data_IF_916989845022
#
_entry.id   IF_916989845022
#
_cell.length_a   1.000
_cell.length_b   1.000
_cell.length_c   1.000
_cell.angle_alpha   90.00
_cell.angle_beta   90.00
_cell.angle_gamma   90.00
#
_symmetry.space_group_name_H-M   'P 1'
#
loop_
_entity.id
_entity.type
_entity.pdbx_description
1 polymer ?
#
# COMPACT_ATOMS: atom_id res chain seq x y z
N UNK A 1 -5.37 43.89 -25.19
CA UNK A 1 -5.63 43.45 -23.87
C UNK A 1 -5.84 42.06 -23.50
N UNK A 2 -7.45 41.86 -23.32
CA UNK A 2 -8.15 40.35 -22.89
C UNK A 2 -7.20 38.89 -23.52
N UNK A 3 -6.91 39.37 -25.16
CA UNK A 3 -6.50 37.94 -25.47
C UNK A 3 -5.38 37.56 -25.01
N UNK A 4 -4.04 38.63 -24.38
CA UNK A 4 -2.93 38.23 -23.92
C UNK A 4 -2.85 37.41 -22.35
N UNK A 5 -4.17 38.12 -21.40
CA UNK A 5 -4.31 37.62 -20.02
C UNK A 5 -4.74 36.10 -20.76
N UNK A 6 -6.35 35.98 -21.22
CA UNK A 6 -5.98 34.22 -21.87
C UNK A 6 -5.31 33.67 -22.09
N UNK A 7 -4.07 33.78 -22.97
CA UNK A 7 -2.88 33.13 -23.07
C UNK A 7 -2.24 33.03 -22.11
N UNK A 8 -1.65 33.89 -21.13
CA UNK A 8 -1.40 33.58 -19.68
C UNK A 8 -1.51 33.01 -18.73
N UNK A 9 -3.20 32.71 -18.34
CA UNK A 9 -3.79 32.00 -17.78
C UNK A 9 -4.35 30.55 -18.12
N UNK A 10 -3.93 30.79 -19.51
CA UNK A 10 -4.04 28.87 -20.11
C UNK A 10 -3.04 28.60 -20.02
N UNK A 11 -1.65 28.94 -19.80
CA UNK A 11 -0.12 28.67 -20.09
C UNK A 11 -0.12 28.44 -18.14
N UNK A 12 -0.75 28.74 -17.54
CA UNK A 12 -0.30 28.85 -16.12
C UNK A 12 -1.41 27.65 -15.85
N UNK A 13 -2.34 27.30 -16.22
CA UNK A 13 -3.39 26.36 -15.99
C UNK A 13 -2.51 25.10 -16.42
N UNK A 14 -2.19 24.97 -17.88
CA UNK A 14 -1.58 23.68 -18.19
C UNK A 14 -0.37 23.52 -17.76
N UNK A 15 0.98 24.63 -16.71
CA UNK A 15 1.68 24.29 -16.06
C UNK A 15 1.58 23.63 -14.61
N UNK A 16 0.74 23.83 -13.97
CA UNK A 16 0.04 23.18 -12.62
C UNK A 16 -0.93 22.11 -12.95
N UNK A 17 -0.80 21.44 -13.90
CA UNK A 17 -1.23 20.22 -14.41
C UNK A 17 0.15 19.08 -14.60
N UNK A 18 1.24 19.70 -14.69
CA UNK A 18 2.40 18.60 -15.25
C UNK A 18 3.09 18.54 -13.83
N UNK A 19 2.59 19.14 -12.61
CA UNK A 19 3.45 18.84 -11.20
C UNK A 19 3.23 17.84 -10.61
N UNK A 20 3.17 16.61 -11.38
CA UNK A 20 2.93 15.51 -10.70
C UNK A 20 4.07 15.00 -10.01
N UNK A 21 4.58 15.27 -8.80
CA UNK A 21 5.83 14.71 -8.09
C UNK A 21 5.05 13.94 -7.45
N UNK A 22 5.30 12.30 -8.10
CA UNK A 22 4.54 11.05 -7.40
C UNK A 22 5.28 10.70 -6.50
N UNK A 23 4.91 9.92 -5.58
CA UNK A 23 5.81 8.77 -4.68
C UNK A 23 6.19 8.00 -5.58
N UNK A 24 7.24 7.73 -5.10
CA UNK A 24 8.56 6.68 -5.98
C UNK A 24 8.57 5.38 -5.19
N UNK A 25 8.72 4.52 -5.76
CA UNK A 25 8.72 2.60 -4.89
C UNK A 25 9.86 2.86 -3.88
N UNK A 26 10.96 3.74 -3.53
CA UNK A 26 11.79 3.95 -2.82
C UNK A 26 11.21 4.61 -1.42
N UNK A 27 10.30 5.26 -1.57
CA UNK A 27 9.65 5.69 -0.54
C UNK A 27 8.38 4.69 0.46
N UNK A 28 8.02 4.25 -0.52
CA UNK A 28 7.10 2.66 -0.58
C UNK A 28 7.58 1.92 0.25
N UNK A 29 8.99 1.31 -0.23
CA UNK A 29 10.02 0.75 0.62
C UNK A 29 10.38 0.92 1.71
N UNK A 30 10.62 2.44 2.14
CA UNK A 30 11.32 3.02 3.25
C UNK A 30 10.24 2.87 3.90
N UNK A 31 9.22 3.23 4.01
CA UNK A 31 8.45 3.34 4.90
C UNK A 31 7.57 1.66 5.21
N UNK A 32 7.73 1.55 4.45
CA UNK A 32 6.65 -0.20 4.77
C UNK A 32 8.21 -1.01 5.39
N UNK A 33 9.81 -0.39 5.47
CA UNK A 33 10.56 -1.55 6.19
C UNK A 33 10.92 -0.34 7.53
N UNK A 34 10.25 0.72 8.04
CA UNK A 34 10.61 1.45 8.84
C UNK A 34 10.01 1.18 10.06
N UNK A 35 11.25 1.23 11.00
CA UNK A 35 10.79 1.02 12.71
C UNK A 35 9.33 1.45 12.83
N UNK A 36 8.94 2.36 12.33
CA UNK A 36 7.52 3.04 12.88
C UNK A 36 6.44 1.61 12.77
N UNK A 37 6.66 0.72 11.85
CA UNK A 37 5.75 -0.41 11.75
C UNK A 37 6.23 -1.01 12.88
N UNK A 38 7.39 -1.08 13.91
CA UNK A 38 7.66 -2.44 14.69
C UNK A 38 7.61 -3.45 14.25
N UNK A 39 8.02 -4.13 12.75
CA UNK A 39 7.58 -5.29 12.63
C UNK A 39 6.79 -5.54 11.60
N UNK A 40 6.17 -6.50 10.68
CA UNK A 40 4.50 -6.58 10.31
C UNK A 40 4.11 -8.48 10.45
N UNK A 41 4.81 -8.93 11.85
CA UNK A 41 4.23 -10.16 11.88
C UNK A 41 2.74 -10.71 12.12
N UNK A 42 2.08 -11.54 11.75
CA UNK A 42 0.77 -11.95 11.47
C UNK A 42 -0.21 -11.65 12.62
N UNK A 43 -0.86 -10.93 12.79
CA UNK A 43 -1.93 -10.20 14.07
C UNK A 43 -0.96 -8.79 14.50
N UNK A 44 0.44 -8.39 14.11
CA UNK A 44 0.70 -7.32 15.09
C UNK A 44 0.00 -6.26 14.68
N UNK A 45 0.25 -5.03 15.36
CA UNK A 45 0.03 -3.63 14.79
C UNK A 45 0.33 -3.35 13.62
N UNK A 46 1.63 -3.29 13.54
CA UNK A 46 2.58 -3.40 12.05
C UNK A 46 2.29 -3.82 11.10
N UNK A 47 1.36 -5.07 10.95
CA UNK A 47 0.48 -5.16 9.85
C UNK A 47 -0.46 -4.74 9.32
N UNK A 48 -1.56 -4.79 10.51
CA UNK A 48 -2.34 -3.96 10.22
C UNK A 48 -2.13 -2.07 9.54
N UNK A 49 -1.09 -1.76 10.12
CA UNK A 49 -0.64 -0.11 9.31
C UNK A 49 -0.13 -0.55 8.16
N UNK A 50 0.81 -1.38 8.00
CA UNK A 50 1.33 -1.89 6.66
C UNK A 50 0.28 -2.39 5.59
N UNK A 51 -0.99 -2.69 5.93
CA UNK A 51 -2.10 -3.09 5.18
C UNK A 51 -3.51 -1.96 5.13
N UNK A 52 -3.06 -1.40 5.83
CA UNK A 52 -3.68 0.19 5.55
C UNK A 52 -3.08 1.21 4.92
N UNK A 53 -1.93 1.47 4.78
CA UNK A 53 -0.83 1.78 3.41
C UNK A 53 -0.87 1.52 2.14
N UNK A 54 -1.10 0.22 2.55
CA UNK A 54 -0.69 -0.35 1.27
C UNK A 54 -1.92 -0.26 0.10
N UNK A 55 -3.37 -0.11 1.12
CA UNK A 55 -4.76 -0.24 0.62
C UNK A 55 -4.66 1.25 -0.04
N UNK A 56 -4.65 2.50 0.89
CA UNK A 56 -4.30 3.92 0.12
C UNK A 56 -3.59 4.38 -0.87
N UNK A 57 -2.28 3.40 -1.17
CA UNK A 57 -1.37 3.91 -1.97
C UNK A 57 -1.89 3.02 -3.38
N UNK A 58 -2.52 1.92 -3.18
CA UNK A 58 -2.92 1.22 -4.45
C UNK A 58 -4.33 2.60 -5.10
N UNK A 59 -5.28 2.75 -3.98
CA UNK A 59 -6.42 3.61 -4.27
C UNK A 59 -5.68 5.20 -5.00
N UNK A 60 -4.52 5.91 -4.26
CA UNK A 60 -3.79 6.47 -5.07
C UNK A 60 -3.30 6.54 -6.62
N UNK A 61 -2.57 5.06 -6.71
CA UNK A 61 -1.80 4.67 -7.61
C UNK A 61 -3.08 4.00 -9.00
N UNK A 62 -4.63 4.56 -8.73
CA UNK A 62 -5.75 4.18 -9.48
C UNK A 62 -6.12 2.94 -9.85
N UNK A 63 -5.67 1.91 -9.29
CA UNK A 63 -5.72 0.25 -9.13
C UNK A 63 -7.15 0.02 -8.68
N UNK A 64 -7.82 -1.05 -9.30
CA UNK A 64 -8.68 -1.73 -9.26
C UNK A 64 -8.77 -2.73 -7.81
N UNK A 65 -9.31 -2.29 -6.90
CA UNK A 65 -9.51 -3.75 -5.60
C UNK A 65 -9.94 -5.12 -6.30
N UNK A 66 -9.29 -5.81 -5.64
CA UNK A 66 -9.25 -7.41 -6.08
C UNK A 66 -8.84 -8.11 -5.36
N UNK A 67 -9.31 -7.65 -3.53
CA UNK A 67 -9.24 -8.74 -3.00
C UNK A 67 -10.94 -8.99 -2.30
N UNK A 68 -11.30 -9.77 -1.35
CA UNK A 68 -12.79 -10.23 -1.17
C UNK A 68 -13.18 -9.24 -0.21
N UNK A 69 -12.28 -8.33 0.42
CA UNK A 69 -13.01 -6.96 0.68
C UNK A 69 -12.30 -5.67 0.57
N UNK A 70 -12.63 -4.95 -0.87
CA UNK A 70 -11.56 -4.29 -1.69
C UNK A 70 -10.18 -4.16 -1.50
N UNK A 71 -9.40 -3.52 -0.78
CA UNK A 71 -7.99 -3.89 -1.27
C UNK A 71 -7.44 -5.18 -0.29
N UNK A 72 -8.58 -5.39 0.55
CA UNK A 72 -7.86 -6.50 1.62
C UNK A 72 -8.42 -8.09 1.12
N UNK A 73 -7.75 -8.84 1.18
CA UNK A 73 -7.54 -10.80 0.88
C UNK A 73 -7.76 -10.87 2.64
N UNK A 74 -8.82 -11.64 2.82
CA UNK A 74 -9.09 -11.96 4.23
C UNK A 74 -8.45 -13.25 3.81
N UNK A 75 -7.71 -13.91 5.02
CA UNK A 75 -7.49 -15.43 4.96
C UNK A 75 -7.17 -16.17 6.52
N UNK A 76 -7.22 -17.44 6.45
CA UNK A 76 -6.98 -17.88 7.91
C UNK A 76 -5.37 -18.38 7.89
N UNK A 77 -4.85 -18.22 8.78
CA UNK A 77 -2.86 -18.65 9.28
C UNK A 77 -3.27 -19.35 10.09
N UNK A 78 -2.55 -20.89 10.03
CA UNK A 78 -2.17 -21.38 11.37
C UNK A 78 -0.42 -21.10 11.65
N UNK A 79 -0.34 -20.34 12.66
CA UNK A 79 0.80 -19.82 12.40
C UNK A 79 2.14 -21.16 13.30
N UNK A 80 2.90 -21.32 12.01
CA UNK A 80 4.14 -22.32 12.10
C UNK A 80 5.49 -21.62 12.53
N UNK A 81 5.80 -21.70 13.93
CA UNK A 81 6.72 -20.89 14.13
C UNK A 81 8.15 -21.51 14.77
N UNK A 82 8.07 -22.76 13.79
CA UNK A 82 9.38 -23.46 13.05
C UNK A 82 8.77 -23.89 12.25
N UNK A 83 9.43 -23.35 10.90
CA UNK A 83 9.61 -24.23 9.57
C UNK A 83 9.64 -25.43 9.27
N UNK A 84 10.70 -26.17 9.78
CA UNK A 84 11.45 -27.53 10.18
C UNK A 84 10.38 -28.31 11.23
N UNK A 85 9.65 -27.84 12.04
CA UNK A 85 8.80 -29.19 12.78
C UNK A 85 8.30 -29.64 11.75
N UNK A 86 8.18 -31.23 12.63
CA UNK A 86 7.76 -32.10 11.79
C UNK A 86 6.21 -31.94 12.28
N UNK A 87 5.16 -32.22 11.58
CA UNK A 87 3.69 -32.40 12.12
C UNK A 87 3.87 -33.44 12.43
N UNK A 88 3.41 -33.43 13.81
CA UNK A 88 3.34 -34.76 14.64
C UNK A 88 1.46 -35.35 13.84
N UNK A 89 1.46 -36.37 12.92
CA UNK A 89 -0.07 -36.96 12.26
C UNK A 89 -0.96 -37.39 13.47
N UNK A 90 -2.05 -36.57 13.55
CA UNK A 90 -2.71 -36.95 14.90
C UNK A 90 -3.11 -38.52 14.42
N UNK A 91 -3.14 -39.20 15.18
CA UNK A 91 -3.21 -40.58 15.17
C UNK A 91 -4.17 -41.13 16.25
N UNK A 92 -5.31 -39.79 16.62
CA UNK A 92 -6.69 -40.45 16.85
C UNK A 92 -7.80 -40.74 15.81
N UNK A 93 -7.72 -41.65 15.63
CA UNK A 93 -8.99 -42.77 14.88
C UNK A 93 -9.11 -43.73 15.61
#
# INVERSE_FOLDING_TARGET
MRKLLKNYLFLLLTVASFYSFGQTMQEDVEYLASDKLEGREIGSNGEVEAAKYLAKRFKKLGLDPKGTDGYYQVFSVKPKYNPHAKVQADTSK
#
